data_IF_495083553349
#
_entry.id   IF_495083553349
#
_cell.length_a   1.000
_cell.length_b   1.000
_cell.length_c   1.000
_cell.angle_alpha   90.00
_cell.angle_beta   90.00
_cell.angle_gamma   90.00
#
_symmetry.space_group_name_H-M   'P 1'
#
loop_
_entity.id
_entity.type
_entity.pdbx_description
1 polymer ?
#
# COMPACT_ATOMS: atom_id res chain seq x y z
N UNK A 1 -14.04 -15.50 32.09
CA UNK A 1 -14.57 -15.86 30.99
C UNK A 1 -14.13 -16.79 29.39
N UNK A 2 -14.37 -17.87 29.43
CA UNK A 2 -13.95 -18.89 28.55
C UNK A 2 -14.28 -18.17 27.26
N UNK A 3 -13.62 -17.51 26.61
CA UNK A 3 -13.74 -17.10 24.94
C UNK A 3 -14.82 -18.37 24.14
N UNK A 4 -15.69 -17.87 23.47
CA UNK A 4 -16.75 -18.74 22.83
C UNK A 4 -15.83 -19.33 21.32
N UNK A 5 -16.56 -20.41 20.68
CA UNK A 5 -16.28 -21.01 19.44
C UNK A 5 -15.96 -19.79 18.36
N UNK A 6 -16.89 -18.92 18.50
CA UNK A 6 -16.59 -17.79 17.19
C UNK A 6 -15.70 -16.69 17.79
N UNK A 7 -15.70 -16.37 18.65
CA UNK A 7 -14.27 -15.48 18.80
C UNK A 7 -12.81 -16.05 18.33
N UNK A 8 -12.68 -17.31 19.07
CA UNK A 8 -11.42 -18.07 18.77
C UNK A 8 -11.19 -18.49 16.88
N UNK A 9 -12.03 -18.31 16.24
CA UNK A 9 -12.36 -18.60 15.14
C UNK A 9 -12.14 -17.02 14.41
N UNK A 10 -12.69 -16.44 15.05
CA UNK A 10 -12.81 -14.78 14.05
C UNK A 10 -11.36 -14.30 14.83
N UNK A 11 -10.14 -15.00 16.19
CA UNK A 11 -9.64 -14.27 15.91
C UNK A 11 -7.72 -15.08 14.92
N UNK A 12 -8.35 -16.57 14.78
CA UNK A 12 -7.55 -16.95 14.02
C UNK A 12 -7.65 -16.88 12.34
N UNK A 13 -8.61 -16.09 11.98
CA UNK A 13 -8.74 -15.41 10.65
C UNK A 13 -8.50 -14.26 10.67
N UNK A 14 -8.75 -12.89 11.71
CA UNK A 14 -7.27 -12.29 12.03
C UNK A 14 -6.13 -12.41 11.86
N UNK A 15 -6.00 -12.94 12.70
CA UNK A 15 -3.77 -13.49 12.44
C UNK A 15 -3.89 -13.90 10.90
N UNK A 16 -4.70 -14.44 10.15
CA UNK A 16 -4.22 -15.38 9.08
C UNK A 16 -4.18 -14.40 7.86
N UNK A 17 -5.36 -13.26 8.35
CA UNK A 17 -5.40 -12.07 7.32
C UNK A 17 -4.28 -11.13 7.16
N UNK A 18 -3.89 -10.69 8.82
CA UNK A 18 -2.79 -9.97 9.13
C UNK A 18 -1.18 -9.93 8.66
N UNK A 19 -1.32 -11.85 8.47
CA UNK A 19 -0.25 -12.36 8.50
C UNK A 19 0.05 -12.01 6.67
N UNK A 20 -0.57 -12.81 6.28
CA UNK A 20 -0.70 -12.52 4.51
C UNK A 20 -0.68 -11.41 4.18
N UNK A 21 -1.32 -10.29 4.47
CA UNK A 21 -1.25 -9.00 4.65
C UNK A 21 0.53 -8.65 4.34
N UNK A 22 0.94 -8.80 5.40
CA UNK A 22 1.86 -8.34 5.93
C UNK A 22 3.15 -8.94 4.93
N UNK A 23 2.96 -10.01 4.48
CA UNK A 23 3.62 -11.04 3.67
C UNK A 23 3.52 -10.76 1.97
N UNK A 24 2.70 -10.55 1.99
CA UNK A 24 2.37 -9.56 0.37
C UNK A 24 2.94 -8.36 0.23
N UNK A 25 2.88 -7.89 1.43
CA UNK A 25 3.42 -6.21 1.40
C UNK A 25 5.08 -6.41 1.16
N UNK A 26 5.40 -7.26 1.89
CA UNK A 26 7.11 -7.57 1.70
C UNK A 26 7.30 -7.92 0.67
N UNK A 27 6.49 -8.99 0.37
CA UNK A 27 7.03 -9.25 -1.61
C UNK A 27 6.77 -8.12 -2.79
N UNK A 28 5.66 -7.39 -2.22
CA UNK A 28 6.25 -6.36 -2.98
C UNK A 28 6.96 -5.36 -2.85
N UNK A 29 8.04 -5.27 -2.26
CA UNK A 29 9.00 -4.08 -1.65
C UNK A 29 8.47 -2.67 -1.38
N UNK A 30 7.26 -3.20 -1.27
CA UNK A 30 6.89 -1.54 -0.73
C UNK A 30 6.76 -0.73 0.65
N UNK A 31 7.83 -1.84 1.45
CA UNK A 31 7.67 -1.61 2.66
C UNK A 31 9.01 -0.93 3.15
N UNK A 32 9.30 0.19 2.63
CA UNK A 32 10.85 0.68 2.82
C UNK A 32 11.02 1.11 4.12
N UNK A 33 10.24 1.42 5.38
CA UNK A 33 10.21 1.93 6.42
C UNK A 33 9.68 0.80 7.43
N UNK A 34 8.64 0.00 7.04
CA UNK A 34 8.29 -1.30 7.83
C UNK A 34 7.08 -0.20 8.79
N UNK A 35 6.93 1.01 8.71
CA UNK A 35 5.72 1.53 9.26
C UNK A 35 4.43 1.02 9.03
N UNK A 36 4.51 1.08 7.47
CA UNK A 36 3.11 0.55 7.15
C UNK A 36 2.79 -1.22 8.08
N UNK A 37 3.63 -1.66 7.67
CA UNK A 37 3.74 -3.25 7.63
C UNK A 37 3.28 -3.68 9.54
N UNK A 38 4.07 -2.85 10.23
CA UNK A 38 3.78 -2.60 11.41
C UNK A 38 2.44 -2.29 11.95
N UNK A 39 1.91 -1.24 11.24
CA UNK A 39 0.85 -0.72 11.50
C UNK A 39 -0.34 -1.72 11.47
N UNK A 40 -0.39 -2.52 10.59
CA UNK A 40 -1.04 -3.64 10.21
C UNK A 40 -1.82 -4.46 11.02
N UNK A 41 -2.88 -4.22 11.81
CA UNK A 41 -3.22 -4.75 12.80
C UNK A 41 -5.19 -5.26 12.90
N UNK A 42 -5.54 -6.13 13.67
CA UNK A 42 -6.55 -6.73 13.61
C UNK A 42 -7.12 -6.44 15.44
N UNK A 43 -8.44 -6.29 15.48
CA UNK A 43 -9.40 -6.18 16.60
C UNK A 43 -10.90 -6.89 16.60
N UNK A 44 -11.27 -7.95 17.28
CA UNK A 44 -12.35 -8.64 17.39
C UNK A 44 -13.12 -8.04 18.50
N UNK A 45 -14.04 -7.20 18.25
CA UNK A 45 -15.02 -6.62 18.97
C UNK A 45 -16.61 -7.28 18.73
N UNK A 46 -17.14 -7.89 20.40
CA UNK A 46 -18.53 -7.95 20.57
C UNK A 46 -19.36 -6.84 20.20
N UNK A 47 -20.85 -6.81 19.72
CA UNK A 47 -21.66 -6.07 19.22
C UNK A 47 -22.86 -6.82 19.56
N UNK A 48 -24.06 -5.82 20.04
CA UNK A 48 -25.28 -5.99 20.79
C UNK A 48 -26.03 -7.22 19.22
N UNK A 49 -25.65 -6.96 18.02
CA UNK A 49 -25.42 -8.12 17.04
C UNK A 49 -24.73 -9.23 16.82
N UNK A 50 -23.47 -9.77 17.59
CA UNK A 50 -22.39 -10.36 17.05
C UNK A 50 -21.08 -9.88 17.45
N UNK A 51 -20.26 -10.96 16.44
CA UNK A 51 -18.66 -10.36 16.77
C UNK A 51 -18.60 -9.98 15.24
N UNK A 52 -17.35 -8.60 15.09
CA UNK A 52 -16.98 -8.13 14.17
C UNK A 52 -15.23 -8.35 14.17
N UNK A 53 -14.72 -8.26 13.05
CA UNK A 53 -13.31 -8.13 12.68
C UNK A 53 -12.84 -7.11 12.48
N UNK A 54 -12.46 -6.10 13.09
CA UNK A 54 -11.79 -4.72 12.10
C UNK A 54 -10.63 -4.73 12.30
N UNK A 55 -10.11 -4.20 10.93
CA UNK A 55 -8.63 -4.22 10.64
C UNK A 55 -8.41 -2.80 10.41
N UNK A 56 -6.93 -2.94 10.47
CA UNK A 56 -6.45 -0.92 10.84
C UNK A 56 -5.00 -0.71 10.55
N UNK A 57 -4.75 -0.29 9.34
CA UNK A 57 -3.52 0.10 8.95
C UNK A 57 -3.63 1.81 8.87
N UNK A 58 -2.24 2.18 8.82
CA UNK A 58 -1.73 3.57 7.94
C UNK A 58 -2.78 3.83 6.86
N UNK A 59 -3.08 5.16 6.65
CA UNK A 59 -3.92 5.21 5.71
C UNK A 59 -3.49 5.07 4.48
N UNK A 60 -2.14 5.32 4.24
CA UNK A 60 -1.66 5.36 2.73
C UNK A 60 -1.30 3.55 2.40
N UNK A 61 -2.02 2.64 3.53
CA UNK A 61 -1.68 1.58 2.94
C UNK A 61 -3.09 1.19 2.06
N UNK A 62 -4.65 1.92 2.11
CA UNK A 62 -4.91 1.71 0.54
C UNK A 62 -4.71 2.02 -0.62
N UNK A 63 -3.84 3.20 -0.81
CA UNK A 63 -3.27 3.50 -1.57
C UNK A 63 -2.36 2.61 -2.29
N UNK A 64 -1.21 1.91 -1.60
CA UNK A 64 -0.69 0.38 -1.74
C UNK A 64 -1.44 -0.18 -2.06
N UNK A 65 -2.38 -0.96 -1.58
CA UNK A 65 -3.46 -2.10 -1.62
C UNK A 65 -4.15 -1.55 -3.23
N UNK A 66 -5.02 -0.33 -3.35
CA UNK A 66 -5.45 -0.14 -4.63
C UNK A 66 -5.03 0.17 -5.53
N UNK A 67 -3.72 0.45 -5.28
CA UNK A 67 -2.94 1.84 -6.43
C UNK A 67 -3.67 3.17 -6.46
N UNK A 68 -2.88 4.30 -7.01
CA UNK A 68 -3.59 5.34 -7.80
C UNK A 68 -3.90 5.95 -9.02
N UNK A 69 -4.36 5.93 -9.50
CA UNK A 69 -4.77 6.21 -11.41
C UNK A 69 -3.72 7.49 -11.20
N UNK A 70 -2.99 7.33 -12.58
CA UNK A 70 -2.34 8.77 -12.68
C UNK A 70 -3.30 9.75 -13.72
N UNK A 71 -3.29 10.75 -14.05
CA UNK A 71 -3.68 11.36 -15.05
C UNK A 71 -3.81 10.86 -16.70
N UNK A 72 -2.99 10.06 -16.71
CA UNK A 72 -2.26 9.43 -18.14
C UNK A 72 -3.21 8.16 -18.24
N UNK A 73 -3.17 7.34 -17.16
CA UNK A 73 -3.22 6.19 -16.92
C UNK A 73 -4.00 5.46 -15.45
N UNK A 74 -4.69 4.47 -16.25
CA UNK A 74 -5.81 4.11 -14.94
C UNK A 74 -5.36 2.80 -13.92
N UNK A 75 -5.38 2.96 -12.81
CA UNK A 75 -4.84 1.72 -12.14
C UNK A 75 -5.75 0.72 -11.75
N UNK A 76 -5.62 -0.46 -11.94
CA UNK A 76 -7.00 -1.57 -11.21
C UNK A 76 -6.67 -2.12 -10.35
N UNK A 77 -7.07 -3.06 -9.54
CA UNK A 77 -6.53 -3.73 -8.38
C UNK A 77 -7.95 -4.66 -8.38
N UNK A 78 -7.74 -6.06 -8.27
CA UNK A 78 -8.08 -7.24 -7.59
C UNK A 78 -8.97 -6.95 -6.23
N UNK A 79 -10.20 -7.68 -5.98
CA UNK A 79 -11.03 -7.47 -5.10
C UNK A 79 -10.68 -9.28 -4.56
N UNK A 80 -11.24 -9.02 -3.31
CA UNK A 80 -11.14 -10.25 -2.34
C UNK A 80 -12.42 -11.43 -3.44
N UNK A 81 -12.69 -11.15 -4.18
CA UNK A 81 -14.19 -12.14 -4.90
C UNK A 81 -12.91 -11.95 -6.18
N UNK A 82 -12.21 -11.87 -6.46
CA UNK A 82 -11.28 -12.14 -7.62
C UNK A 82 -11.84 -11.06 -9.18
N UNK A 83 -12.52 -9.81 -8.52
CA UNK A 83 -12.98 -9.06 -9.32
C UNK A 83 -11.73 -7.69 -9.65
N UNK A 84 -11.52 -7.56 -11.03
CA UNK A 84 -11.16 -5.99 -11.54
C UNK A 84 -11.59 -5.01 -10.99
N UNK A 85 -11.38 -3.99 -10.00
CA UNK A 85 -11.95 -2.67 -10.20
C UNK A 85 -10.73 -1.61 -10.64
N UNK A 86 -10.90 -0.46 -11.01
CA UNK A 86 -10.25 0.52 -11.54
C UNK A 86 -9.99 1.34 -9.80
N UNK A 87 -8.97 1.69 -9.84
CA UNK A 87 -8.67 2.58 -8.51
C UNK A 87 -9.52 3.53 -8.09
N UNK A 88 -10.42 3.56 -7.12
CA UNK A 88 -10.53 4.90 -6.05
C UNK A 88 -9.84 6.26 -6.45
N UNK A 89 -9.27 5.86 -6.54
CA UNK A 89 -7.51 7.04 -6.01
C UNK A 89 -7.19 8.01 -7.46
N UNK A 90 -7.08 8.60 -7.83
CA UNK A 90 -6.58 9.31 -8.82
C UNK A 90 -5.27 10.30 -8.59
N UNK A 91 -4.59 11.22 -9.53
CA UNK A 91 -3.35 12.13 -9.41
C UNK A 91 -4.42 12.65 -10.80
N UNK A 92 -4.75 14.17 -10.29
CA UNK A 92 -5.25 14.93 -11.03
C UNK A 92 -4.10 16.40 -11.15
N UNK A 93 -4.01 17.51 -10.74
CA UNK A 93 -3.13 18.46 -10.93
C UNK A 93 -1.52 18.59 -9.70
N UNK A 94 -1.89 17.53 -8.43
CA UNK A 94 -0.91 17.67 -7.66
C UNK A 94 0.25 16.66 -8.25
N UNK A 95 1.59 16.55 -7.95
CA UNK A 95 2.42 15.81 -7.79
C UNK A 95 2.26 15.24 -6.20
N UNK A 96 3.37 13.67 -6.13
CA UNK A 96 3.25 13.44 -4.92
C UNK A 96 4.68 14.40 -4.12
N UNK A 97 4.80 14.63 -3.01
CA UNK A 97 5.46 15.41 -2.26
C UNK A 97 7.30 15.01 -2.66
N UNK A 98 7.89 15.64 -3.10
CA UNK A 98 9.21 15.34 -3.21
C UNK A 98 9.79 15.02 -2.67
N UNK A 99 10.01 15.62 -1.67
CA UNK A 99 10.78 15.55 -0.24
C UNK A 99 9.97 14.39 0.65
N UNK A 100 9.33 13.79 0.09
CA UNK A 100 8.75 12.12 0.55
C UNK A 100 10.01 10.95 -0.50
N UNK A 101 9.13 11.23 -1.31
CA UNK A 101 10.35 11.01 -2.82
C UNK A 101 11.84 10.68 -2.32
N UNK A 102 12.28 11.98 -2.15
CA UNK A 102 13.52 12.02 -1.67
C UNK A 102 13.84 11.13 -0.99
N UNK A 103 13.13 11.13 0.41
CA UNK A 103 14.01 10.01 1.69
C UNK A 103 13.72 8.64 1.11
N UNK A 104 12.88 8.33 0.49
CA UNK A 104 12.42 7.11 -0.20
C UNK A 104 13.50 6.51 -1.21
N UNK A 105 13.95 7.65 -1.72
CA UNK A 105 15.55 7.11 -2.39
C UNK A 105 16.86 6.96 -1.91
N UNK A 106 16.66 7.70 -0.91
CA UNK A 106 18.07 7.52 0.10
C UNK A 106 17.74 6.06 1.10
N UNK A 107 17.06 5.62 1.43
CA UNK A 107 15.98 4.50 2.26
C UNK A 107 16.67 3.11 1.34
N UNK A 108 16.25 3.03 -0.24
CA UNK A 108 16.33 2.62 -1.02
C UNK A 108 17.60 2.29 -1.68
N UNK A 109 18.36 3.35 -1.55
CA UNK A 109 20.02 3.47 -1.98
C UNK A 109 19.74 2.95 -4.00
N UNK A 110 18.42 4.10 -4.04
CA UNK A 110 18.22 4.36 -5.44
C UNK A 110 19.12 5.39 -6.09
N UNK A 111 20.04 5.55 -7.23
CA UNK A 111 20.44 6.48 -7.82
C UNK A 111 20.01 6.50 -9.65
N UNK A 112 20.26 7.98 -9.65
CA UNK A 112 19.60 8.21 -11.42
C UNK A 112 20.57 8.81 -11.99
N UNK A 113 20.44 8.43 -13.15
CA UNK A 113 21.51 8.93 -14.35
C UNK A 113 20.70 9.23 -15.43
N UNK A 114 21.59 10.73 -15.53
CA UNK A 114 20.65 11.05 -16.94
C UNK A 114 21.00 10.71 -18.25
N UNK A 115 20.17 10.52 -19.40
CA UNK A 115 20.05 9.73 -20.02
C UNK A 115 21.30 10.42 -21.26
N UNK A 116 21.38 11.57 -21.39
CA UNK A 116 21.96 12.25 -22.33
C UNK A 116 23.47 12.06 -21.78
N UNK A 117 23.66 12.39 -20.34
CA UNK A 117 25.50 12.63 -19.81
C UNK A 117 25.75 11.26 -19.46
N UNK A 118 25.03 10.50 -18.84
CA UNK A 118 25.68 9.26 -18.42
C UNK A 118 26.02 9.52 -16.77
N UNK A 119 25.71 11.13 -16.35
CA UNK A 119 26.13 11.09 -15.03
C UNK A 119 25.16 11.00 -14.09
N UNK A 120 25.37 10.73 -12.81
CA UNK A 120 23.92 10.46 -11.93
C UNK A 120 24.05 12.17 -11.67
N UNK A 121 22.45 12.35 -11.68
CA UNK A 121 21.77 13.39 -10.73
C UNK A 121 21.52 12.80 -9.57
N UNK A 122 21.59 14.58 -8.68
CA UNK A 122 20.74 14.42 -7.42
C UNK A 122 20.04 13.78 -6.88
N UNK A 123 19.33 13.97 -5.97
CA UNK A 123 18.52 12.60 -5.17
C UNK A 123 17.20 13.75 -5.61
N UNK A 124 17.07 14.94 -4.93
CA UNK A 124 16.45 16.31 -5.50
C UNK A 124 15.58 16.25 -7.04
N UNK A 125 17.05 16.21 -8.07
CA UNK A 125 16.14 15.78 -9.55
C UNK A 125 15.97 14.70 -9.74
N UNK A 126 16.01 14.03 -9.06
CA UNK A 126 15.34 12.58 -9.24
C UNK A 126 14.08 12.32 -8.70
N UNK A 127 14.04 12.86 -7.44
CA UNK A 127 12.69 12.93 -6.77
C UNK A 127 11.16 13.54 -7.58
N UNK A 128 11.96 15.09 -8.36
CA UNK A 128 11.21 15.60 -8.97
C UNK A 128 10.02 14.67 -10.33
N UNK A 129 11.85 14.04 -10.69
CA UNK A 129 11.23 13.20 -11.80
C UNK A 129 10.21 11.63 -11.60
N UNK A 130 10.36 11.67 -10.73
CA UNK A 130 9.61 10.31 -10.37
C UNK A 130 8.01 10.38 -9.60
N UNK A 131 8.24 12.38 -9.07
CA UNK A 131 6.89 12.38 -8.66
C UNK A 131 5.87 12.62 -10.11
N UNK A 132 7.15 13.36 -10.87
CA UNK A 132 5.79 13.70 -11.99
C UNK A 132 5.62 12.25 -13.02
N UNK A 133 6.59 11.30 -12.58
CA UNK A 133 5.71 9.92 -13.68
C UNK A 133 4.96 9.66 -12.75
N UNK A 134 4.78 9.27 -11.62
CA UNK A 134 3.87 8.96 -10.89
C UNK A 134 2.20 9.91 -10.92
N UNK A 135 2.69 11.22 -10.91
CA UNK A 135 1.08 11.83 -11.35
C UNK A 135 0.48 11.25 -12.88
N UNK A 136 1.78 11.20 -13.69
CA UNK A 136 1.38 10.84 -15.29
C UNK A 136 0.63 9.19 -15.14
N UNK A 137 1.34 8.21 -14.60
CA UNK A 137 1.00 6.54 -14.60
C UNK A 137 0.45 6.40 -13.69
N UNK A 138 0.41 7.14 -12.50
CA UNK A 138 -0.13 6.34 -10.78
C UNK A 138 0.81 5.53 -10.50
N UNK A 139 0.10 4.96 -9.27
CA UNK A 139 1.14 3.84 -8.07
C UNK A 139 0.59 2.50 -8.60
N UNK A 140 1.29 2.05 -8.93
CA UNK A 140 0.31 -0.01 -9.29
C UNK A 140 0.26 -0.41 -8.03
N UNK A 141 -0.98 -1.13 -8.19
CA UNK A 141 -1.75 -1.43 -6.89
C UNK A 141 -1.06 -3.08 -6.23
N UNK A 142 -0.96 -3.49 -5.43
CA UNK A 142 -0.24 -4.60 -5.29
C UNK A 142 -1.45 -5.07 -4.63
N UNK A 143 -2.84 -5.26 -4.21
CA UNK A 143 -3.99 -6.02 -3.63
C UNK A 143 -3.18 -7.15 -2.60
N UNK A 144 -1.98 -6.44 -1.64
CA UNK A 144 -1.34 -7.26 -0.56
C UNK A 144 -2.57 -7.39 0.54
N UNK A 145 -3.39 -6.51 0.80
CA UNK A 145 -4.62 -6.68 1.85
C UNK A 145 -5.88 -7.40 1.25
N UNK A 146 -6.56 -6.98 -0.06
CA UNK A 146 -7.50 -8.29 -0.92
C UNK A 146 -7.18 -9.17 -1.02
N UNK A 147 -6.51 -9.66 -1.28
CA UNK A 147 -5.88 -10.98 -1.85
C UNK A 147 -6.01 -12.19 -0.91
N UNK A 148 -5.67 -11.90 1.01
CA UNK A 148 -5.98 -12.67 2.04
C UNK A 148 -7.61 -12.39 1.81
N UNK A 149 -8.41 -11.70 1.80
CA UNK A 149 -9.78 -11.73 2.33
C UNK A 149 -10.31 -12.77 1.22
#
# INVERSE_FOLDING_TARGET
>A
MATSNIERYLESFGKYIVQQAKSNLSKSKKNATKALYDSIRFVVKKTNQGFSVNFYMFDYGSFIDKGVSGNKKIQQYKTWDNRTVESPYKYTNKIPPPSMLEKWIKTRGIKGRSKKTGRFISNKSLSYAIAYKIKRDGIKSTSFFQRPL
#
